data_IF_998759155729
#
_entry.id   IF_998759155729
#
_cell.length_a   1.000
_cell.length_b   1.000
_cell.length_c   1.000
_cell.angle_alpha   90.00
_cell.angle_beta   90.00
_cell.angle_gamma   90.00
#
_symmetry.space_group_name_H-M   'P 1'
#
loop_
_entity.id
_entity.type
_entity.pdbx_description
1 polymer ?
#
# COMPACT_ATOMS: atom_id res chain seq x y z
N UNK A 1 31.32 61.88 22.42
CA UNK A 1 31.03 60.06 22.52
C UNK A 1 30.09 60.27 21.76
N UNK A 2 30.37 59.38 20.47
CA UNK A 2 30.01 59.66 19.16
C UNK A 2 28.41 58.86 19.30
N UNK A 3 27.31 59.43 18.93
CA UNK A 3 26.38 58.60 18.86
C UNK A 3 25.77 57.93 17.51
N UNK A 4 26.47 57.87 16.89
CA UNK A 4 26.18 57.38 15.16
C UNK A 4 26.38 55.73 15.34
N UNK A 5 26.83 55.05 16.25
CA UNK A 5 27.61 53.57 16.30
C UNK A 5 25.96 52.96 16.92
N UNK A 6 25.28 53.71 17.93
CA UNK A 6 24.19 53.04 18.53
C UNK A 6 22.89 52.30 17.70
N UNK A 7 23.11 52.91 16.41
CA UNK A 7 21.82 52.90 15.87
C UNK A 7 22.15 51.60 15.26
N UNK A 8 23.82 50.93 14.70
CA UNK A 8 24.17 49.92 14.33
C UNK A 8 24.32 48.80 14.88
N UNK A 9 24.76 49.05 16.30
CA UNK A 9 24.38 47.68 17.60
C UNK A 9 23.18 47.65 17.65
N UNK A 10 22.14 48.43 17.36
CA UNK A 10 20.87 47.93 17.26
C UNK A 10 20.15 46.74 16.51
N UNK A 11 20.72 47.47 15.52
CA UNK A 11 20.08 46.80 14.19
C UNK A 11 20.61 45.31 14.56
N UNK A 12 22.04 45.11 14.72
CA UNK A 12 22.98 43.56 14.80
C UNK A 12 21.77 42.90 16.01
N UNK A 13 22.07 43.43 16.94
CA UNK A 13 21.33 42.88 18.23
C UNK A 13 19.67 42.22 17.55
N UNK A 14 18.89 43.27 17.00
CA UNK A 14 18.03 42.87 16.35
C UNK A 14 17.92 42.01 15.39
N UNK A 15 18.71 42.01 14.71
CA UNK A 15 19.03 41.28 13.13
C UNK A 15 19.41 39.44 14.08
N UNK A 16 20.37 39.26 15.01
CA UNK A 16 20.73 38.57 15.97
C UNK A 16 19.56 37.70 16.37
N UNK A 17 19.12 38.32 16.96
CA UNK A 17 17.46 37.91 17.60
C UNK A 17 16.66 37.28 16.67
N UNK A 18 16.10 37.97 15.40
CA UNK A 18 15.62 37.24 14.69
C UNK A 18 15.93 36.02 14.22
N UNK A 19 17.61 35.80 13.55
CA UNK A 19 18.55 35.02 13.35
C UNK A 19 18.12 32.99 14.22
N UNK A 20 18.25 34.08 15.65
CA UNK A 20 18.16 32.79 16.76
C UNK A 20 16.79 32.52 17.25
N UNK A 21 15.91 33.47 16.42
CA UNK A 21 14.28 33.13 16.99
C UNK A 21 14.00 32.16 15.74
N UNK A 22 14.48 32.38 14.57
CA UNK A 22 14.03 31.03 13.38
C UNK A 22 14.95 30.16 13.57
N UNK A 23 16.58 30.31 13.64
CA UNK A 23 16.55 29.23 14.40
C UNK A 23 16.17 28.27 15.41
N UNK A 24 15.83 28.52 16.28
CA UNK A 24 14.78 27.86 17.37
C UNK A 24 13.57 27.62 17.05
N UNK A 25 12.77 27.86 16.10
CA UNK A 25 10.92 27.92 15.93
C UNK A 25 11.52 27.17 14.46
N UNK A 26 12.45 27.03 13.45
CA UNK A 26 12.79 26.08 12.31
C UNK A 26 12.65 24.84 13.09
N UNK A 27 12.08 23.89 12.49
CA UNK A 27 11.63 22.60 13.04
C UNK A 27 12.67 22.05 12.40
N UNK A 28 13.85 21.24 12.53
CA UNK A 28 14.47 20.63 12.36
C UNK A 28 13.55 19.57 10.89
N UNK A 29 14.43 19.56 9.39
CA UNK A 29 13.80 18.61 8.48
C UNK A 29 14.21 17.19 9.45
N UNK A 30 12.83 16.50 9.21
CA UNK A 30 13.06 15.01 9.70
C UNK A 30 13.78 14.55 8.79
N UNK A 31 14.85 13.74 9.37
CA UNK A 31 15.32 13.11 8.51
C UNK A 31 15.15 11.12 9.25
N UNK A 32 13.93 11.28 9.10
CA UNK A 32 13.36 10.06 10.04
C UNK A 32 13.06 9.16 8.78
N UNK A 33 12.58 8.02 8.77
CA UNK A 33 11.90 7.03 8.13
C UNK A 33 10.51 7.29 7.57
N UNK A 34 10.23 7.28 6.42
CA UNK A 34 9.11 8.25 5.95
C UNK A 34 7.81 7.09 5.39
N UNK A 35 7.27 6.84 6.41
CA UNK A 35 6.15 6.13 6.48
C UNK A 35 4.77 6.13 5.57
N UNK A 36 4.78 7.38 4.55
CA UNK A 36 3.99 8.01 3.44
C UNK A 36 4.02 6.79 2.79
N UNK A 37 2.39 6.22 2.62
CA UNK A 37 2.31 5.42 1.50
C UNK A 37 2.71 6.38 0.11
N UNK A 38 3.78 5.79 -0.75
CA UNK A 38 4.43 6.20 -2.04
C UNK A 38 4.05 5.18 -3.14
N UNK A 39 4.72 3.84 -2.36
CA UNK A 39 4.55 2.42 -3.62
C UNK A 39 5.73 2.49 -4.40
N UNK A 40 6.76 3.47 -4.15
CA UNK A 40 7.21 3.85 -4.86
C UNK A 40 8.63 2.49 -4.98
N UNK A 41 8.80 1.70 -6.10
CA UNK A 41 10.29 1.10 -5.85
C UNK A 41 11.40 1.36 -5.76
N UNK A 42 11.82 2.80 -5.93
CA UNK A 42 13.28 2.90 -5.70
C UNK A 42 12.93 3.52 -3.59
N UNK A 43 11.64 3.24 -3.34
CA UNK A 43 11.94 3.47 -2.08
C UNK A 43 12.00 2.53 -1.06
N UNK A 44 13.04 2.12 0.08
CA UNK A 44 13.20 1.58 0.96
C UNK A 44 12.43 2.07 2.50
N UNK A 45 11.44 2.40 2.28
CA UNK A 45 10.95 3.45 3.27
C UNK A 45 9.34 2.31 3.55
N UNK A 46 9.08 2.21 4.84
CA UNK A 46 8.24 0.64 4.92
C UNK A 46 6.59 0.59 4.04
N UNK A 47 6.13 1.54 3.53
CA UNK A 47 5.31 1.75 2.12
C UNK A 47 5.88 1.74 1.03
N UNK A 48 7.21 1.71 0.80
CA UNK A 48 8.11 1.74 -0.53
C UNK A 48 7.73 -0.05 -0.77
N UNK A 49 7.82 -0.18 -2.34
CA UNK A 49 7.91 -1.44 -2.92
C UNK A 49 9.38 -2.13 -2.79
N UNK A 50 10.46 -1.49 -2.86
CA UNK A 50 11.99 -1.63 -3.50
C UNK A 50 12.43 -3.67 -2.76
N UNK A 51 11.73 -3.27 -1.61
CA UNK A 51 12.02 -4.82 -0.83
C UNK A 51 11.47 -5.83 -0.87
N UNK A 52 10.43 -6.08 -1.62
CA UNK A 52 9.27 -7.04 -2.39
C UNK A 52 10.00 -7.08 -3.52
N UNK A 53 10.01 -6.16 -4.33
CA UNK A 53 10.52 -6.11 -5.85
C UNK A 53 12.46 -6.74 -5.33
N UNK A 54 13.23 -6.13 -4.94
CA UNK A 54 14.48 -7.33 -4.55
C UNK A 54 14.16 -8.66 -4.25
N UNK A 55 12.98 -8.86 -3.73
CA UNK A 55 13.16 -10.65 -3.03
C UNK A 55 12.31 -11.19 -3.84
N UNK A 56 11.31 -10.53 -4.66
CA UNK A 56 10.44 -11.40 -6.00
C UNK A 56 11.68 -11.75 -6.99
N UNK A 57 12.65 -10.41 -7.35
CA UNK A 57 13.77 -10.47 -8.11
C UNK A 57 14.80 -11.74 -7.74
N UNK A 58 14.91 -12.13 -6.49
CA UNK A 58 16.11 -12.75 -6.13
C UNK A 58 15.69 -14.39 -6.10
N UNK A 59 14.33 -14.15 -5.61
CA UNK A 59 13.69 -15.91 -5.35
C UNK A 59 12.93 -16.33 -6.42
N UNK A 60 12.69 -15.70 -8.07
CA UNK A 60 12.53 -16.17 -9.03
C UNK A 60 13.16 -16.67 -9.98
N UNK A 61 14.77 -16.05 -9.57
CA UNK A 61 15.80 -16.52 -10.03
C UNK A 61 15.91 -16.58 -11.45
N UNK A 62 15.97 -18.01 -12.27
CA UNK A 62 16.15 -17.77 -13.50
C UNK A 62 14.69 -17.42 -14.41
N UNK A 63 13.61 -17.56 -13.88
CA UNK A 63 12.86 -17.38 -14.73
C UNK A 63 12.25 -15.63 -15.27
N UNK A 64 11.49 -15.67 -16.55
CA UNK A 64 11.52 -14.24 -16.71
C UNK A 64 10.62 -13.29 -15.69
N UNK A 65 11.49 -12.21 -15.58
CA UNK A 65 11.26 -11.20 -14.42
C UNK A 65 11.02 -9.76 -15.62
N UNK A 66 9.26 -9.59 -15.66
CA UNK A 66 9.19 -8.26 -16.33
C UNK A 66 8.17 -7.54 -15.81
N UNK A 67 9.20 -6.45 -15.52
CA UNK A 67 8.82 -5.11 -14.99
C UNK A 67 7.21 -4.67 -16.24
N UNK A 68 6.54 -4.76 -15.47
CA UNK A 68 5.01 -3.91 -16.31
C UNK A 68 5.25 -2.76 -16.33
N UNK A 69 5.32 -1.81 -17.26
CA UNK A 69 5.39 -0.26 -17.53
C UNK A 69 4.29 -0.13 -18.74
N UNK A 70 3.97 -0.90 -19.46
CA UNK A 70 2.99 -1.14 -20.49
C UNK A 70 1.38 -1.04 -19.61
N UNK A 71 0.25 -1.02 -20.56
CA UNK A 71 -0.89 -1.50 -20.79
C UNK A 71 -1.07 -2.76 -20.37
N UNK A 72 -1.67 -3.54 -19.38
CA UNK A 72 -1.80 -5.30 -18.90
C UNK A 72 -2.24 -5.73 -20.48
N UNK A 73 -3.46 -5.18 -21.53
CA UNK A 73 -3.43 -5.93 -22.59
C UNK A 73 -1.80 -5.96 -23.55
N UNK A 74 -0.97 -5.48 -23.76
CA UNK A 74 0.49 -5.32 -24.24
C UNK A 74 1.14 -6.77 -23.65
N UNK A 75 0.77 -6.68 -22.57
CA UNK A 75 2.39 -7.41 -21.45
C UNK A 75 1.71 -8.56 -21.20
N UNK A 76 0.75 -8.91 -20.92
CA UNK A 76 -0.17 -10.26 -20.36
C UNK A 76 -0.34 -11.21 -21.66
N UNK A 77 0.21 -11.87 -22.12
CA UNK A 77 -0.01 -13.38 -22.65
C UNK A 77 -0.51 -14.25 -22.15
N UNK A 78 -2.06 -14.59 -22.55
CA UNK A 78 -2.97 -15.24 -21.82
C UNK A 78 -2.28 -17.12 -21.81
N UNK A 79 -1.56 -17.31 -22.70
CA UNK A 79 -0.67 -18.71 -23.07
C UNK A 79 0.47 -18.89 -23.02
N UNK A 80 1.25 -18.59 -22.00
CA UNK A 80 2.63 -18.02 -21.97
C UNK A 80 2.89 -19.57 -22.03
N UNK A 81 4.59 -19.94 -22.49
CA UNK A 81 5.16 -21.31 -22.43
C UNK A 81 5.45 -21.78 -21.39
N UNK A 82 5.17 -21.08 -20.21
CA UNK A 82 4.78 -21.87 -18.92
C UNK A 82 4.31 -20.44 -18.05
N UNK A 83 3.27 -21.18 -17.00
CA UNK A 83 2.36 -20.43 -15.91
C UNK A 83 3.21 -19.28 -15.70
N UNK A 84 2.02 -18.18 -15.68
CA UNK A 84 3.06 -17.30 -14.95
C UNK A 84 2.15 -16.33 -13.94
N UNK A 85 2.78 -15.22 -13.32
CA UNK A 85 1.91 -14.65 -11.98
C UNK A 85 1.74 -13.37 -12.11
N UNK A 86 0.62 -12.48 -12.66
CA UNK A 86 0.62 -11.16 -12.07
C UNK A 86 1.09 -10.55 -11.25
N UNK A 87 1.93 -9.57 -10.47
CA UNK A 87 1.73 -9.01 -9.46
C UNK A 87 1.62 -7.87 -8.85
N UNK A 88 0.85 -7.17 -8.55
CA UNK A 88 0.25 -5.62 -8.45
C UNK A 88 0.56 -5.47 -6.82
N UNK A 89 1.02 -3.96 -6.08
CA UNK A 89 1.29 -3.60 -5.28
C UNK A 89 1.59 -2.38 -5.29
N UNK A 90 0.21 -1.55 -4.86
CA UNK A 90 0.13 -0.33 -4.90
C UNK A 90 -0.65 0.74 -4.21
N UNK A 91 -1.20 1.72 -4.19
CA UNK A 91 -2.67 2.24 -3.32
C UNK A 91 -3.91 1.84 -3.75
N UNK A 92 -3.64 2.11 -5.14
CA UNK A 92 -4.82 1.01 -5.95
C UNK A 92 -4.98 1.43 -7.49
N UNK A 93 -5.15 0.22 -7.97
CA UNK A 93 -4.94 -0.04 -9.27
C UNK A 93 -6.05 0.23 -10.58
N UNK A 94 -5.40 1.40 -11.51
CA UNK A 94 -5.90 1.95 -12.30
C UNK A 94 -6.17 0.87 -13.42
N UNK A 95 -7.30 -0.20 -13.65
CA UNK A 95 -7.59 -0.79 -15.23
C UNK A 95 -9.13 -0.20 -15.56
N UNK A 96 -8.51 -0.16 -17.02
CA UNK A 96 -9.49 0.24 -18.15
C UNK A 96 -10.07 -0.87 -18.85
N UNK A 97 -11.52 -0.85 -19.51
CA UNK A 97 -12.03 -2.12 -19.78
C UNK A 97 -11.12 -2.50 -20.46
N UNK A 98 -10.62 -2.66 -21.53
CA UNK A 98 -9.42 -3.52 -21.99
C UNK A 98 -8.31 -4.34 -21.09
N UNK A 99 -7.78 -3.76 -20.40
CA UNK A 99 -6.47 -4.20 -19.06
C UNK A 99 -7.26 -5.02 -18.25
N UNK A 100 -8.82 -4.69 -18.04
CA UNK A 100 -9.27 -5.76 -17.12
C UNK A 100 -9.53 -6.94 -17.52
N UNK A 101 -9.98 -6.82 -18.85
CA UNK A 101 -10.68 -8.19 -19.89
C UNK A 101 -9.37 -9.11 -19.85
N UNK A 102 -8.04 -8.53 -20.43
CA UNK A 102 -6.64 -9.18 -20.38
C UNK A 102 -6.30 -9.88 -19.01
N UNK A 103 -6.48 -8.97 -17.92
CA UNK A 103 -6.02 -9.88 -16.59
C UNK A 103 -7.47 -10.93 -16.35
N UNK A 104 -8.38 -10.99 -16.98
CA UNK A 104 -9.51 -12.06 -16.47
C UNK A 104 -9.32 -13.22 -17.69
N UNK A 105 -8.68 -13.45 -18.80
CA UNK A 105 -8.16 -13.53 -19.79
C UNK A 105 -6.93 -14.11 -19.91
N UNK A 106 -6.33 -13.63 -18.77
CA UNK A 106 -4.57 -13.99 -18.43
C UNK A 106 -5.23 -15.20 -17.05
N UNK A 107 -6.14 -15.21 -16.08
CA UNK A 107 -6.35 -15.51 -15.33
C UNK A 107 -6.99 -16.92 -15.34
N UNK A 108 -7.98 -16.82 -16.15
CA UNK A 108 -8.97 -17.52 -17.09
C UNK A 108 -8.06 -18.88 -17.33
N UNK A 109 -6.90 -18.55 -18.10
CA UNK A 109 -6.22 -19.30 -18.76
C UNK A 109 -5.40 -20.02 -17.97
N UNK A 110 -5.33 -20.42 -16.58
CA UNK A 110 -4.68 -20.83 -15.80
C UNK A 110 -3.70 -19.90 -14.72
N UNK A 111 -2.98 -18.91 -14.99
CA UNK A 111 -2.18 -18.37 -14.82
C UNK A 111 -2.84 -17.43 -13.32
N UNK A 112 -1.92 -16.77 -12.79
CA UNK A 112 -2.32 -16.22 -11.23
C UNK A 112 -1.89 -14.92 -11.43
N UNK A 113 -3.05 -14.27 -10.48
CA UNK A 113 -2.60 -12.73 -10.14
C UNK A 113 -2.48 -12.37 -9.02
N UNK A 114 -1.75 -11.70 -8.55
CA UNK A 114 -1.29 -11.32 -6.78
C UNK A 114 -2.16 -9.76 -6.74
N UNK A 115 -2.55 -9.30 -6.25
CA UNK A 115 -3.45 -7.93 -6.29
C UNK A 115 -3.05 -7.37 -4.57
N UNK A 116 -2.41 -6.37 -4.05
CA UNK A 116 -2.52 -6.28 -2.29
C UNK A 116 -2.41 -4.60 -2.95
N UNK A 117 -3.48 -4.16 -2.21
CA UNK A 117 -3.99 -2.07 -2.61
C UNK A 117 -5.24 -2.13 -1.78
N UNK A 118 -5.26 -1.24 -1.73
CA UNK A 118 -5.85 0.03 -0.49
C UNK A 118 -7.71 0.32 -1.44
N UNK A 119 -7.60 0.05 -2.89
CA UNK A 119 -8.84 0.20 -3.44
C UNK A 119 -8.43 -0.72 -4.73
N UNK A 120 -9.85 -1.40 -5.00
CA UNK A 120 -9.81 -2.38 -6.41
C UNK A 120 -11.01 -1.85 -6.62
N UNK A 121 -10.92 -1.58 -8.24
CA UNK A 121 -11.80 -1.13 -9.35
C UNK A 121 -13.15 -1.89 -8.88
N UNK A 122 -14.49 -1.63 -8.76
CA UNK A 122 -15.59 -2.29 -8.16
C UNK A 122 -15.76 -3.32 -9.55
N UNK A 123 -15.87 -2.77 -10.66
CA UNK A 123 -16.16 -3.92 -11.78
C UNK A 123 -15.40 -4.92 -11.94
N UNK A 124 -14.43 -4.76 -11.40
CA UNK A 124 -13.20 -6.41 -10.98
C UNK A 124 -13.80 -7.53 -9.96
N UNK A 125 -14.26 -6.40 -8.79
CA UNK A 125 -14.69 -6.75 -7.61
C UNK A 125 -16.26 -7.60 -7.78
N UNK A 126 -16.85 -6.92 -8.28
CA UNK A 126 -18.54 -7.40 -9.08
C UNK A 126 -17.99 -8.87 -9.61
N UNK A 127 -17.19 -9.28 -10.29
CA UNK A 127 -17.57 -10.54 -10.95
C UNK A 127 -17.45 -11.49 -10.49
N UNK A 128 -17.00 -11.31 -8.80
CA UNK A 128 -16.19 -12.30 -7.71
C UNK A 128 -17.09 -12.34 -6.55
N UNK A 129 -18.02 -11.18 -6.16
CA UNK A 129 -19.03 -11.02 -5.19
C UNK A 129 -20.25 -10.58 -5.30
N UNK A 130 -20.65 -10.49 -6.41
CA UNK A 130 -22.18 -10.05 -7.51
C UNK A 130 -22.92 -11.37 -7.94
N UNK A 131 -23.81 -12.92 -7.44
CA UNK A 131 -24.53 -12.42 -6.25
C UNK A 131 -24.04 -14.03 -4.93
N UNK A 132 -22.59 -13.69 -4.75
CA UNK A 132 -22.54 -15.16 -4.49
C UNK A 132 -23.42 -14.70 -2.83
N UNK A 133 -23.23 -13.54 -1.98
CA UNK A 133 -23.24 -13.25 -0.95
C UNK A 133 -24.89 -12.64 -0.37
N UNK A 134 -25.68 -12.81 -0.13
CA UNK A 134 -26.97 -12.09 0.45
C UNK A 134 -27.30 -10.55 0.01
N UNK A 135 -26.68 -10.65 -1.74
CA UNK A 135 -27.08 -9.81 -2.25
C UNK A 135 -26.73 -8.27 -2.15
N UNK A 136 -25.65 -8.04 -1.51
CA UNK A 136 -24.97 -6.61 -1.20
C UNK A 136 -24.13 -6.98 -2.45
N UNK A 137 -24.37 -5.52 -3.17
CA UNK A 137 -23.20 -4.81 -4.33
C UNK A 137 -21.90 -4.45 -3.65
N UNK A 138 -20.81 -5.52 -4.14
CA UNK A 138 -19.39 -4.42 -3.68
C UNK A 138 -19.69 -2.98 -3.64
N UNK A 139 -18.75 -2.08 -2.91
CA UNK A 139 -19.12 -0.67 -2.70
C UNK A 139 -17.03 -0.12 -2.98
N UNK A 140 -17.09 -0.51 -1.89
CA UNK A 140 -15.48 -0.42 -1.90
C UNK A 140 -15.21 -1.04 -0.31
N UNK A 141 -13.70 -1.14 0.25
CA UNK A 141 -12.95 -1.66 1.23
C UNK A 141 -13.18 -0.65 2.92
N UNK A 142 -13.91 -1.23 3.58
CA UNK A 142 -14.19 -0.49 4.96
C UNK A 142 -13.12 -0.30 5.48
N UNK A 143 -13.24 0.50 6.74
CA UNK A 143 -11.67 1.38 7.36
C UNK A 143 -12.01 1.68 8.86
N UNK A 144 -11.23 1.15 9.39
CA UNK A 144 -11.25 1.44 11.10
C UNK A 144 -9.64 2.05 11.52
N UNK A 145 -10.11 3.13 12.17
CA UNK A 145 -9.25 4.49 12.56
C UNK A 145 -8.63 4.29 14.34
N UNK A 146 -7.37 3.57 13.99
CA UNK A 146 -6.55 3.21 15.46
C UNK A 146 -5.08 3.26 15.32
N UNK A 147 -4.45 3.62 15.95
CA UNK A 147 -2.71 3.66 16.10
C UNK A 147 -2.25 2.23 15.83
N UNK A 148 -3.14 1.22 16.02
CA UNK A 148 -3.19 -0.13 16.19
C UNK A 148 -3.64 -1.26 15.61
N UNK A 149 -3.21 -1.78 14.76
CA UNK A 149 -4.24 -2.95 14.43
C UNK A 149 -3.46 -4.01 14.47
N UNK A 150 -4.14 -5.18 14.76
CA UNK A 150 -3.69 -6.88 14.89
C UNK A 150 -4.30 -7.93 14.04
N UNK A 151 -3.42 -8.34 13.24
CA UNK A 151 -3.43 -8.63 12.07
C UNK A 151 -3.57 -10.44 12.64
N UNK A 152 -4.40 -11.48 12.16
CA UNK A 152 -4.30 -12.57 12.53
C UNK A 152 -4.33 -12.85 10.93
N UNK A 153 -3.58 -14.25 10.52
CA UNK A 153 -3.64 -14.94 9.40
C UNK A 153 -3.66 -16.49 9.73
N UNK A 154 -4.72 -16.65 9.09
CA UNK A 154 -5.18 -17.95 9.37
C UNK A 154 -4.26 -19.32 8.11
N UNK A 155 -3.82 -20.22 8.81
CA UNK A 155 -3.04 -21.03 8.28
C UNK A 155 -4.17 -22.78 7.51
N UNK A 156 -4.17 -22.95 6.74
CA UNK A 156 -5.10 -24.27 6.51
C UNK A 156 -4.64 -25.02 7.51
N UNK A 157 -3.41 -25.14 7.88
CA UNK A 157 -2.93 -26.15 9.08
C UNK A 157 -3.90 -25.49 10.61
N UNK A 158 -4.56 -25.89 11.01
CA UNK A 158 -4.91 -25.23 12.23
C UNK A 158 -4.20 -25.10 13.58
N UNK A 159 -2.86 -25.51 13.14
CA UNK A 159 -1.43 -25.25 15.01
C UNK A 159 -0.36 -23.70 14.57
N UNK A 160 -0.96 -23.56 13.05
CA UNK A 160 0.00 -22.59 12.99
C UNK A 160 -0.60 -20.94 12.45
N UNK A 161 -1.35 -20.28 13.21
CA UNK A 161 -1.96 -18.99 13.47
C UNK A 161 -1.27 -17.99 13.68
N UNK A 162 -0.78 -16.82 12.49
CA UNK A 162 0.08 -16.25 12.70
C UNK A 162 -0.13 -14.72 13.19
N UNK A 163 0.12 -14.14 14.38
CA UNK A 163 -0.13 -12.93 14.73
C UNK A 163 0.67 -11.75 14.50
N UNK A 164 -0.01 -10.69 14.27
CA UNK A 164 0.63 -9.39 14.46
C UNK A 164 0.65 -8.36 14.12
N UNK A 165 1.64 -7.32 15.21
CA UNK A 165 0.78 -6.19 15.65
C UNK A 165 1.31 -5.34 14.33
N UNK A 166 0.62 -4.19 14.13
CA UNK A 166 0.73 -3.16 12.58
C UNK A 166 0.78 -1.63 13.89
N UNK A 167 1.61 -0.98 13.46
CA UNK A 167 1.61 0.49 13.87
C UNK A 167 1.58 1.19 12.44
N UNK A 168 1.63 2.51 12.09
CA UNK A 168 1.57 3.74 11.19
C UNK A 168 2.70 4.90 12.26
N UNK A 169 3.81 5.02 11.64
CA UNK A 169 4.56 6.25 12.22
C UNK A 169 4.32 7.60 11.52
N UNK A 170 3.89 8.56 11.52
CA UNK A 170 3.97 10.07 11.30
C UNK A 170 5.08 10.88 12.30
N UNK A 171 6.33 11.15 11.30
CA UNK A 171 7.14 12.13 12.17
C UNK A 171 8.07 11.61 13.04
N UNK A 172 8.11 10.26 13.34
CA UNK A 172 8.49 9.70 14.53
C UNK A 172 7.47 9.37 15.51
N UNK A 173 6.61 9.40 15.24
CA UNK A 173 5.15 9.51 16.50
C UNK A 173 4.38 8.14 15.98
N UNK A 174 3.94 7.50 16.71
CA UNK A 174 2.69 6.30 16.30
C UNK A 174 1.68 7.46 16.56
N UNK A 175 0.55 7.16 15.37
CA UNK A 175 -0.69 8.48 14.87
C UNK A 175 -1.88 7.42 14.45
N UNK A 176 -3.02 7.84 14.84
CA UNK A 176 -3.94 7.18 14.38
C UNK A 176 -4.05 7.06 12.68
N UNK A 177 -4.35 5.82 12.03
CA UNK A 177 -4.18 5.34 10.97
C UNK A 177 -5.00 4.72 10.28
N UNK A 178 -5.29 4.96 9.36
CA UNK A 178 -6.77 3.89 8.44
C UNK A 178 -6.70 2.65 7.97
N UNK A 179 -7.27 1.32 8.64
CA UNK A 179 -6.86 0.21 8.84
C UNK A 179 -7.80 -0.30 7.97
N UNK A 180 -7.43 -0.57 6.71
CA UNK A 180 -8.17 -0.79 5.65
C UNK A 180 -8.60 -2.22 5.54
N UNK A 181 -10.22 -3.47 5.36
CA UNK A 181 -10.42 -4.34 5.25
C UNK A 181 -11.31 -4.57 4.58
N UNK A 182 -11.83 -5.85 4.41
CA UNK A 182 -13.12 -6.13 3.80
C UNK A 182 -14.40 -7.08 4.65
N UNK A 183 -15.36 -6.61 4.89
CA UNK A 183 -16.47 -7.20 5.51
C UNK A 183 -16.82 -8.04 5.44
N UNK A 184 -16.99 -9.22 6.85
CA UNK A 184 -17.35 -10.51 6.82
C UNK A 184 -18.26 -11.16 5.82
N UNK A 185 -19.53 -10.05 5.54
CA UNK A 185 -20.43 -10.58 4.31
C UNK A 185 -19.91 -10.59 3.13
N UNK A 186 -19.04 -10.25 2.74
CA UNK A 186 -18.33 -10.89 1.50
C UNK A 186 -17.57 -12.22 1.43
N UNK A 187 -17.50 -12.86 2.46
CA UNK A 187 -16.88 -14.28 2.78
C UNK A 187 -18.53 -15.12 3.18
N UNK A 188 -19.00 -15.56 2.42
CA UNK A 188 -19.80 -16.85 2.62
C UNK A 188 -19.93 -17.76 2.17
N UNK A 189 -20.73 -19.13 2.76
CA UNK A 189 -20.19 -19.88 2.66
C UNK A 189 -20.61 -20.48 1.16
N UNK A 190 -20.54 -20.41 0.03
CA UNK A 190 -21.19 -20.69 -1.37
C UNK A 190 -20.17 -21.29 -2.07
N UNK A 191 -20.20 -21.59 -3.26
CA UNK A 191 -19.92 -22.51 -3.97
C UNK A 191 -18.84 -21.60 -5.12
N UNK A 192 -17.74 -21.19 -5.22
CA UNK A 192 -16.70 -20.36 -5.93
C UNK A 192 -16.80 -18.67 -5.15
N UNK A 193 -17.82 -19.04 -3.83
CA UNK A 193 -16.62 -17.34 -2.91
C UNK A 193 -15.57 -17.15 -2.41
N UNK A 194 -14.98 -16.08 -2.14
CA UNK A 194 -13.60 -15.67 -1.83
C UNK A 194 -13.52 -16.77 -0.77
N UNK A 195 -12.18 -17.04 -0.33
CA UNK A 195 -11.86 -17.41 0.80
C UNK A 195 -10.97 -16.33 1.60
N UNK A 196 -11.26 -16.57 2.92
CA UNK A 196 -10.66 -15.68 3.67
C UNK A 196 -9.52 -16.11 4.40
N UNK A 197 -8.40 -15.15 4.31
CA UNK A 197 -7.13 -15.96 4.35
C UNK A 197 -6.94 -15.13 5.95
N UNK A 198 -7.13 -14.37 6.78
CA UNK A 198 -7.31 -13.95 8.04
C UNK A 198 -7.90 -12.38 8.31
N UNK A 199 -7.82 -11.66 9.62
CA UNK A 199 -8.66 -10.76 10.31
C UNK A 199 -7.56 -9.68 10.54
N UNK A 200 -8.51 -8.30 10.50
CA UNK A 200 -7.46 -7.39 11.00
C UNK A 200 -8.83 -7.07 12.03
N UNK A 201 -7.80 -7.00 13.03
CA UNK A 201 -8.82 -5.81 14.34
C UNK A 201 -8.54 -4.46 14.56
N UNK A 202 -9.01 -3.59 14.66
CA UNK A 202 -8.73 -2.14 15.22
C UNK A 202 -9.25 -1.60 16.42
#
# INVERSE_FOLDING_TARGET
>A
MDTSMRPYVIVGCVLLSIALAFYWFWPEPDRGIDWREKYRQESRDPYGTNVLHELLRDRIGSFSFTEVTDSLQQVLDPAPESAASYVFVGDGILLDSFSQEALLEFVGAGNNAFISSNSIPVKLLSLFYDPICDGYEWSDYLFESDTLAWVELSHPEPADTLEFDLYYQYRRRVVPYSWCYIDDWAFCEELDSPEELGQVFG
#
